data_IF_555625059212
#
_entry.id   IF_555625059212
#
_cell.length_a   1.000
_cell.length_b   1.000
_cell.length_c   1.000
_cell.angle_alpha   90.00
_cell.angle_beta   90.00
_cell.angle_gamma   90.00
#
_symmetry.space_group_name_H-M   'P 1'
#
loop_
_entity.id
_entity.type
_entity.pdbx_description
1 polymer ?
#
# COMPACT_ATOMS: atom_id res chain seq x y z
N UNK A 1 -13.22 3.93 4.96
CA UNK A 1 -13.25 3.05 6.17
C UNK A 1 -12.38 2.13 6.52
N UNK A 2 -12.58 0.99 6.23
CA UNK A 2 -11.47 0.03 5.63
C UNK A 2 -10.52 0.29 6.02
N UNK A 3 -10.01 0.65 4.61
CA UNK A 3 -8.92 1.25 4.97
C UNK A 3 -8.01 1.70 5.60
N UNK A 4 -8.57 2.95 6.24
CA UNK A 4 -8.49 4.13 7.13
C UNK A 4 -8.11 3.48 8.64
N UNK A 5 -8.65 2.39 9.14
CA UNK A 5 -8.56 1.49 9.95
C UNK A 5 -7.03 0.48 9.95
N UNK A 6 -6.59 -0.04 8.49
CA UNK A 6 -5.67 -0.46 8.54
C UNK A 6 -4.24 -0.05 8.65
N UNK A 7 -4.96 1.23 7.82
CA UNK A 7 -3.81 2.78 8.26
C UNK A 7 -3.16 3.08 9.59
N UNK A 8 -4.07 3.04 10.93
CA UNK A 8 -4.01 3.35 11.87
C UNK A 8 -3.07 2.01 12.35
N UNK A 9 -3.36 0.97 12.07
CA UNK A 9 -2.68 -0.80 12.54
C UNK A 9 -1.33 -0.72 11.93
N UNK A 10 -0.67 0.04 10.58
CA UNK A 10 0.19 0.06 10.12
C UNK A 10 1.38 1.34 11.07
N UNK A 11 0.39 2.00 11.19
CA UNK A 11 0.94 3.46 12.26
C UNK A 11 1.56 2.80 13.48
N UNK A 12 0.28 2.07 14.49
CA UNK A 12 0.77 1.58 15.57
C UNK A 12 2.82 0.88 15.90
N UNK A 13 2.66 0.68 16.94
CA UNK A 13 4.14 0.14 17.55
C UNK A 13 3.61 -1.59 17.07
N UNK A 14 2.91 -2.38 16.60
CA UNK A 14 2.56 -3.49 16.75
C UNK A 14 3.62 -3.13 15.15
N UNK A 15 3.02 -2.98 13.94
CA UNK A 15 3.37 -3.23 12.93
C UNK A 15 4.98 -2.87 12.85
N UNK A 16 5.49 -2.28 13.91
CA UNK A 16 7.49 -2.22 13.54
C UNK A 16 7.44 -3.65 14.03
N UNK A 17 7.23 -4.88 14.89
CA UNK A 17 7.27 -5.73 15.52
C UNK A 17 7.57 -6.86 14.38
N UNK A 18 8.63 -7.60 14.04
CA UNK A 18 8.52 -8.33 12.32
C UNK A 18 7.90 -9.74 12.17
N UNK A 19 7.69 -9.61 13.41
CA UNK A 19 6.30 -11.33 13.38
C UNK A 19 4.91 -10.89 12.76
N UNK A 20 4.68 -9.89 13.76
CA UNK A 20 3.13 -8.92 13.16
C UNK A 20 3.23 -8.45 11.49
N UNK A 21 4.55 -7.88 11.17
CA UNK A 21 4.57 -7.17 9.82
C UNK A 21 4.41 -8.28 9.12
N UNK A 22 5.36 -9.34 9.16
CA UNK A 22 5.28 -11.11 8.32
C UNK A 22 3.77 -11.75 8.29
N UNK A 23 2.48 -11.15 9.36
CA UNK A 23 1.92 -12.00 9.03
C UNK A 23 0.48 -10.96 8.37
N UNK A 24 1.20 -9.62 9.07
CA UNK A 24 -0.12 -8.62 8.23
C UNK A 24 0.28 -8.02 7.11
N UNK A 25 1.15 -7.96 6.56
CA UNK A 25 1.89 -7.05 5.31
C UNK A 25 0.84 -7.77 4.25
N UNK A 26 0.71 -9.65 3.99
CA UNK A 26 -0.06 -10.07 2.68
C UNK A 26 -1.28 -9.56 2.91
N UNK A 27 -1.52 -9.25 4.11
CA UNK A 27 -3.37 -8.98 4.02
C UNK A 27 -3.46 -7.47 3.46
N UNK A 28 -2.60 -6.86 3.97
CA UNK A 28 -2.96 -5.21 3.43
C UNK A 28 -1.80 -5.16 1.90
N UNK A 29 -1.36 -5.74 1.33
CA UNK A 29 -1.08 -6.02 -0.08
C UNK A 29 -2.00 -6.73 -0.78
N UNK A 30 -3.16 -7.37 -0.75
CA UNK A 30 -4.24 -7.99 -0.99
C UNK A 30 -5.38 -6.87 -0.75
N UNK A 31 -5.35 -6.02 0.02
CA UNK A 31 -6.84 -5.36 0.08
C UNK A 31 -6.14 -4.15 -0.81
N UNK A 32 -4.63 -3.68 -0.67
CA UNK A 32 -4.09 -2.75 -1.97
C UNK A 32 -4.11 -3.29 -3.37
N UNK A 33 -4.03 -4.56 -3.68
CA UNK A 33 -4.12 -5.15 -5.11
C UNK A 33 -5.73 -5.11 -5.49
N UNK A 34 -6.57 -5.22 -4.48
CA UNK A 34 -8.19 -5.08 -5.06
C UNK A 34 -8.47 -3.49 -5.27
N UNK A 35 -7.88 -2.82 -4.33
CA UNK A 35 -8.29 -1.22 -4.97
C UNK A 35 -7.59 -0.86 -6.18
N UNK A 36 -6.59 -1.25 -6.33
CA UNK A 36 -5.53 -0.91 -7.72
C UNK A 36 -6.10 -1.73 -9.06
N UNK A 37 -6.50 -2.92 -8.77
CA UNK A 37 -7.70 -3.34 -9.98
C UNK A 37 -8.31 -2.79 -10.92
N UNK A 38 -8.10 -2.80 -12.11
CA UNK A 38 -8.49 -2.28 -13.37
C UNK A 38 -10.40 -2.41 -13.22
N UNK A 39 -10.93 -3.64 -12.42
CA UNK A 39 -12.13 -3.90 -12.48
C UNK A 39 -12.78 -3.38 -11.10
N UNK A 40 -11.86 -2.24 -10.36
CA UNK A 40 -12.29 -2.37 -9.07
C UNK A 40 -13.74 -0.91 -9.22
N UNK A 41 -14.92 -1.06 -9.30
CA UNK A 41 -16.02 -0.66 -9.35
C UNK A 41 -15.85 1.34 -8.47
N UNK A 42 -15.43 1.06 -7.25
CA UNK A 42 -15.57 2.30 -6.59
C UNK A 42 -14.00 2.48 -6.28
N UNK A 43 -12.61 2.73 -6.49
CA UNK A 43 -11.18 2.81 -5.92
C UNK A 43 -11.26 3.96 -5.08
N UNK A 44 -10.71 3.25 -3.60
CA UNK A 44 -10.60 4.86 -3.09
C UNK A 44 -8.94 4.87 -2.82
N UNK A 45 -8.34 5.56 -3.98
CA UNK A 45 -7.43 5.68 -4.03
C UNK A 45 -6.63 6.63 -3.61
N UNK A 46 -7.21 7.58 -2.72
CA UNK A 46 -6.55 8.18 -1.67
C UNK A 46 -6.28 7.74 -0.15
N UNK A 47 -7.45 6.91 0.44
CA UNK A 47 -6.69 5.44 1.29
C UNK A 47 -6.17 4.82 0.60
N UNK A 48 -5.94 4.37 -0.09
CA UNK A 48 -5.05 3.58 -0.56
C UNK A 48 -3.46 3.71 -0.59
N UNK A 49 -3.52 5.39 -1.65
CA UNK A 49 -2.22 5.76 -0.89
C UNK A 49 -1.98 5.97 0.05
N UNK A 50 -2.35 6.36 1.04
CA UNK A 50 -2.36 6.69 2.07
C UNK A 50 -1.69 5.35 3.37
N UNK A 51 -2.36 4.60 3.20
CA UNK A 51 -2.17 3.11 3.64
C UNK A 51 -0.88 2.50 2.82
N UNK A 52 -0.50 2.94 1.39
CA UNK A 52 0.85 2.50 1.21
C UNK A 52 1.75 3.18 2.01
N UNK A 53 1.62 4.53 1.49
CA UNK A 53 2.47 5.46 2.18
C UNK A 53 2.99 5.24 3.47
N UNK A 54 1.88 4.76 4.16
CA UNK A 54 1.95 4.56 5.84
C UNK A 54 2.91 3.53 6.27
N UNK A 55 2.67 2.31 4.99
CA UNK A 55 3.43 1.06 5.17
C UNK A 55 4.90 1.06 4.84
N UNK A 56 5.11 1.91 3.79
CA UNK A 56 6.29 2.09 3.05
C UNK A 56 7.58 3.14 4.26
N UNK A 57 6.74 3.98 4.55
CA UNK A 57 7.75 5.12 5.91
C UNK A 57 8.31 3.70 6.87
N UNK A 58 6.66 2.93 7.86
CA UNK A 58 7.34 1.85 8.19
C UNK A 58 8.48 1.19 8.19
N UNK A 59 8.77 0.80 7.04
CA UNK A 59 9.84 -0.08 5.98
C UNK A 59 11.00 0.69 5.83
N UNK A 60 11.17 1.93 6.37
CA UNK A 60 12.28 2.75 5.59
C UNK A 60 13.05 3.15 7.26
N UNK A 61 11.80 2.63 7.92
CA UNK A 61 12.78 3.01 9.47
C UNK A 61 14.00 1.80 10.10
N UNK A 62 14.98 2.77 10.51
CA UNK A 62 16.42 1.68 10.90
C UNK A 62 16.03 1.33 12.17
N UNK A 63 14.82 1.20 12.99
CA UNK A 63 14.65 0.31 14.56
C UNK A 63 14.02 -0.78 14.40
N UNK A 64 13.36 -1.17 13.24
CA UNK A 64 12.24 -2.26 12.97
C UNK A 64 12.70 -3.19 12.02
N UNK A 65 14.25 -3.78 11.85
CA UNK A 65 14.70 -4.62 11.52
C UNK A 65 15.02 -4.85 10.07
N UNK A 66 15.27 -5.88 9.39
CA UNK A 66 15.37 -6.07 8.22
C UNK A 66 14.08 -5.84 7.39
N UNK A 67 13.82 -5.31 5.86
CA UNK A 67 12.64 -5.34 5.43
C UNK A 67 12.63 -5.20 3.60
N UNK A 68 14.12 -5.90 3.95
CA UNK A 68 14.01 -5.99 2.19
C UNK A 68 13.25 -7.37 1.31
N UNK A 69 13.03 -8.09 2.23
CA UNK A 69 11.90 -9.27 1.83
C UNK A 69 10.05 -8.94 2.01
N UNK A 70 10.05 -7.32 2.63
CA UNK A 70 8.96 -6.83 2.54
C UNK A 70 8.89 -6.05 1.89
N UNK A 71 9.69 -5.37 1.31
CA UNK A 71 9.65 -4.58 0.08
C UNK A 71 9.34 -5.03 -1.20
N UNK A 72 10.63 -6.09 -1.02
CA UNK A 72 10.04 -6.95 -2.73
C UNK A 72 8.80 -8.28 -2.96
N UNK A 73 8.60 -7.71 -1.76
CA UNK A 73 6.80 -8.24 -1.51
C UNK A 73 5.73 -7.51 -2.01
N UNK A 74 6.04 -6.21 -2.00
CA UNK A 74 5.16 -4.81 -2.10
C UNK A 74 5.15 -4.76 -3.96
N UNK A 75 6.92 -4.91 -4.36
CA UNK A 75 7.03 -4.76 -5.69
C UNK A 75 6.47 -5.67 -6.13
N UNK A 76 6.60 -6.91 -5.85
CA UNK A 76 5.84 -8.12 -6.90
C UNK A 76 4.68 -8.48 -7.32
N UNK A 77 3.66 -7.85 -5.94
CA UNK A 77 2.55 -7.60 -5.87
C UNK A 77 1.90 -6.62 -6.61
N UNK A 78 2.35 -5.49 -6.31
CA UNK A 78 1.83 -4.43 -6.41
C UNK A 78 2.51 -2.93 -7.35
N UNK A 79 3.52 -3.39 -7.84
CA UNK A 79 4.21 -2.48 -8.46
C UNK A 79 3.41 -2.23 -10.57
N UNK A 80 3.05 -3.63 -10.73
CA UNK A 80 2.59 -3.35 -12.17
C UNK A 80 1.15 -2.45 -11.68
N UNK A 81 0.44 -2.76 -10.86
CA UNK A 81 -0.99 -2.19 -10.75
C UNK A 81 -0.81 -0.91 -10.34
N UNK A 82 -0.04 -0.69 -9.75
CA UNK A 82 0.54 1.18 -9.12
C UNK A 82 1.24 1.81 -10.50
N UNK A 83 1.64 1.31 -11.42
CA UNK A 83 2.07 1.94 -12.46
C UNK A 83 0.42 2.35 -13.53
N UNK A 84 -0.54 1.33 -13.73
CA UNK A 84 -1.33 1.51 -14.43
C UNK A 84 -2.15 2.32 -13.88
N UNK A 85 -2.81 2.26 -12.49
CA UNK A 85 -3.28 3.24 -11.89
C UNK A 85 -3.07 4.72 -11.91
N UNK A 86 -1.42 5.04 -11.98
CA UNK A 86 -0.96 6.31 -11.94
C UNK A 86 -1.08 6.78 -13.71
N UNK A 87 -0.87 5.96 -14.34
CA UNK A 87 -1.25 6.68 -16.03
C UNK A 87 -2.54 6.42 -16.17
N UNK A 88 -3.61 5.78 -15.19
CA UNK A 88 -4.86 5.92 -15.71
C UNK A 88 -5.05 7.43 -15.30
N UNK A 89 -5.40 8.07 -13.98
CA UNK A 89 -5.24 8.96 -13.71
C UNK A 89 -4.52 9.88 -14.06
N UNK A 90 -3.16 10.29 -14.85
CA UNK A 90 -2.79 11.04 -15.28
C UNK A 90 -3.84 11.69 -16.76
N UNK A 91 -4.00 10.54 -17.15
CA UNK A 91 -4.94 10.62 -18.29
C UNK A 91 -6.61 10.89 -18.27
N UNK A 92 -7.17 10.86 -17.17
CA UNK A 92 -8.20 11.66 -16.78
C UNK A 92 -8.41 12.87 -15.96
N UNK A 93 -6.99 13.57 -15.75
CA UNK A 93 -6.34 14.89 -15.18
C UNK A 93 -7.57 15.82 -16.27
N UNK A 94 -8.14 16.86 -16.33
CA UNK A 94 -9.18 17.86 -17.18
C UNK A 94 -7.76 19.06 -17.15
N UNK A 95 -6.48 18.81 -16.78
CA UNK A 95 -5.21 19.90 -16.50
C UNK A 95 -3.98 19.41 -17.37
N UNK A 96 -4.31 18.47 -18.10
CA UNK A 96 -3.16 18.14 -18.89
C UNK A 96 -3.59 18.32 -20.86
N UNK A 97 -3.57 19.50 -21.01
CA UNK A 97 -3.60 19.84 -22.28
C UNK A 97 -3.07 20.21 -22.83
#
# INVERSE_FOLDING_TARGET
QKLNCLTKIVESDLFKQAECRDALLPLLIDQLSGQLDDHCNKPDHEASSQLLSSVLEVLDRKDVGPTAFHIQLIMERLLRRINRTVIGMSRQSPHIV
#
